data_IF_755401601644
#
_entry.id   IF_755401601644
#
_cell.length_a   1.000
_cell.length_b   1.000
_cell.length_c   1.000
_cell.angle_alpha   90.00
_cell.angle_beta   90.00
_cell.angle_gamma   90.00
#
_symmetry.space_group_name_H-M   'P 1'
#
loop_
_entity.id
_entity.type
_entity.pdbx_description
1 polymer ?
#
# COMPACT_ATOMS: atom_id res chain seq x y z
N UNK A 1 -28.47 -88.38 7.71
CA UNK A 1 -28.14 -87.22 6.34
C UNK A 1 -26.70 -86.50 6.32
N UNK A 2 -25.99 -87.55 5.97
CA UNK A 2 -25.09 -86.91 4.11
C UNK A 2 -24.47 -86.21 4.13
N UNK A 3 -22.86 -86.33 4.21
CA UNK A 3 -22.04 -85.75 3.25
C UNK A 3 -21.20 -84.64 3.49
N UNK A 4 -19.57 -84.47 3.98
CA UNK A 4 -18.62 -83.84 3.41
C UNK A 4 -18.50 -83.98 1.70
N UNK A 5 -17.45 -82.81 1.12
CA UNK A 5 -17.52 -81.60 0.79
C UNK A 5 -17.48 -81.11 -1.02
N UNK A 6 -17.30 -80.22 -0.80
CA UNK A 6 -17.36 -79.45 -2.21
C UNK A 6 -16.42 -78.15 -2.38
N UNK A 7 -15.23 -78.24 -3.22
CA UNK A 7 -14.48 -77.24 -3.38
C UNK A 7 -14.10 -76.11 -4.53
N UNK A 8 -13.41 -75.19 -4.66
CA UNK A 8 -13.39 -74.19 -6.03
C UNK A 8 -14.31 -73.42 -6.37
N UNK A 9 -13.94 -72.13 -6.44
CA UNK A 9 -13.51 -71.38 -7.56
C UNK A 9 -12.11 -70.20 -7.42
N UNK A 10 -11.72 -70.35 -7.88
CA UNK A 10 -10.36 -69.26 -8.11
C UNK A 10 -11.10 -67.63 -8.28
N UNK A 11 -10.76 -66.44 -8.40
CA UNK A 11 -11.29 -65.68 -8.69
C UNK A 11 -10.10 -64.62 -8.17
N UNK A 12 -8.88 -64.58 -9.28
CA UNK A 12 -7.85 -63.23 -9.36
C UNK A 12 -8.63 -62.59 -9.78
N UNK A 13 -8.19 -61.23 -8.77
CA UNK A 13 -8.48 -59.75 -9.03
C UNK A 13 -7.17 -59.13 -8.56
N UNK A 14 -6.55 -58.95 -10.00
CA UNK A 14 -5.46 -57.79 -9.98
C UNK A 14 -5.41 -56.80 -9.42
N UNK A 15 -4.90 -56.02 -8.14
CA UNK A 15 -5.14 -54.81 -7.85
C UNK A 15 -3.62 -54.10 -8.43
N UNK A 16 -3.88 -53.80 -9.72
CA UNK A 16 -2.28 -52.45 -10.73
C UNK A 16 -1.39 -52.30 -9.79
N UNK A 17 -0.53 -52.30 -10.10
CA UNK A 17 0.60 -51.23 -9.25
C UNK A 17 0.09 -50.62 -10.06
N UNK A 18 -0.07 -49.09 -9.71
CA UNK A 18 0.06 -47.82 -10.01
C UNK A 18 1.63 -47.54 -10.25
N UNK A 19 2.24 -47.11 -11.28
CA UNK A 19 3.36 -46.42 -11.59
C UNK A 19 3.93 -45.05 -10.76
N UNK A 20 4.68 -44.94 -9.82
CA UNK A 20 4.83 -43.49 -9.54
C UNK A 20 5.75 -43.16 -10.94
N UNK A 21 4.91 -41.96 -11.30
CA UNK A 21 5.66 -41.47 -12.29
C UNK A 21 6.23 -39.96 -12.05
N UNK A 22 7.47 -40.10 -11.96
CA UNK A 22 9.12 -39.06 -11.80
C UNK A 22 9.11 -38.06 -12.10
N UNK A 23 8.13 -37.74 -12.90
CA UNK A 23 7.92 -36.75 -13.84
C UNK A 23 7.25 -34.89 -13.47
N UNK A 24 8.03 -34.97 -12.53
CA UNK A 24 8.06 -32.94 -12.09
C UNK A 24 8.28 -32.01 -13.14
N UNK A 25 7.43 -31.11 -13.29
CA UNK A 25 7.32 -30.55 -14.59
C UNK A 25 8.55 -29.58 -14.37
N UNK A 26 9.40 -29.62 -14.98
CA UNK A 26 10.59 -28.90 -15.08
C UNK A 26 9.64 -27.50 -15.39
N UNK A 27 10.02 -26.14 -14.51
CA UNK A 27 9.35 -24.83 -15.07
C UNK A 27 10.39 -24.28 -15.83
N UNK A 28 9.63 -24.05 -17.19
CA UNK A 28 10.34 -23.53 -17.73
C UNK A 28 10.98 -22.09 -17.16
N UNK A 29 11.73 -21.49 -17.55
CA UNK A 29 11.82 -19.97 -17.29
C UNK A 29 11.12 -18.75 -17.99
N UNK A 30 10.78 -18.41 -17.60
CA UNK A 30 9.71 -17.43 -18.38
C UNK A 30 10.94 -16.29 -18.64
N UNK A 31 10.89 -16.53 -20.19
CA UNK A 31 11.47 -15.29 -20.67
C UNK A 31 10.79 -14.12 -20.76
N UNK A 32 11.76 -13.39 -19.93
CA UNK A 32 11.15 -11.76 -19.77
C UNK A 32 11.35 -11.21 -20.90
N UNK A 33 9.72 -11.38 -21.61
CA UNK A 33 9.33 -10.32 -23.11
C UNK A 33 10.15 -8.92 -22.95
N UNK A 34 10.97 -8.78 -23.78
CA UNK A 34 11.89 -7.56 -24.01
C UNK A 34 10.16 -6.84 -24.09
N UNK A 35 9.97 -5.94 -22.83
CA UNK A 35 9.19 -4.61 -22.73
C UNK A 35 9.75 -3.68 -24.02
N UNK A 36 8.77 -3.41 -24.69
CA UNK A 36 9.46 -2.19 -25.74
C UNK A 36 9.64 -0.75 -24.61
N UNK A 37 10.99 -0.26 -24.72
CA UNK A 37 11.25 0.26 -23.89
C UNK A 37 10.79 1.98 -24.00
N UNK A 38 10.12 2.33 -23.54
CA UNK A 38 9.30 3.87 -23.54
C UNK A 38 9.58 4.60 -22.86
N UNK A 39 9.53 5.81 -22.86
CA UNK A 39 10.00 7.05 -22.56
C UNK A 39 9.18 7.24 -21.05
N UNK A 40 7.74 6.65 -21.37
CA UNK A 40 6.51 6.30 -19.64
C UNK A 40 6.61 5.46 -19.21
N UNK A 41 7.32 4.08 -19.80
CA UNK A 41 7.93 3.12 -18.96
C UNK A 41 9.19 3.61 -18.43
N UNK A 42 10.24 4.07 -17.98
CA UNK A 42 11.49 5.12 -17.65
C UNK A 42 10.81 6.03 -16.47
N UNK A 43 9.94 6.83 -17.07
CA UNK A 43 9.56 8.18 -16.10
C UNK A 43 8.46 8.27 -15.25
N UNK A 44 8.10 7.21 -15.47
CA UNK A 44 6.64 6.54 -14.88
C UNK A 44 6.63 6.15 -13.24
N UNK A 45 7.62 5.99 -12.79
CA UNK A 45 8.11 5.38 -11.34
C UNK A 45 7.93 6.08 -10.46
N UNK A 46 7.10 5.54 -9.27
CA UNK A 46 6.72 6.61 -8.30
C UNK A 46 7.83 6.82 -7.33
N UNK A 47 7.78 8.37 -6.82
CA UNK A 47 8.71 8.83 -5.56
C UNK A 47 8.56 8.41 -4.73
N UNK A 48 8.84 8.03 -3.61
CA UNK A 48 8.97 7.82 -2.14
C UNK A 48 9.56 9.22 -1.49
N UNK A 49 8.56 9.67 -0.50
CA UNK A 49 9.47 10.67 0.53
C UNK A 49 8.58 10.50 1.71
N UNK A 50 9.15 11.09 2.88
CA UNK A 50 8.42 11.23 4.10
C UNK A 50 8.25 10.22 5.17
N UNK A 51 8.90 9.17 4.86
CA UNK A 51 8.92 7.61 5.45
C UNK A 51 9.04 7.88 7.03
N UNK A 52 7.50 7.29 7.88
CA UNK A 52 7.92 7.18 9.60
C UNK A 52 7.47 6.18 9.66
N UNK A 53 7.81 5.59 11.15
CA UNK A 53 7.91 4.37 11.44
C UNK A 53 6.07 5.35 12.39
N UNK A 54 5.42 3.70 12.82
CA UNK A 54 4.57 4.27 13.81
C UNK A 54 4.64 4.47 15.63
N UNK A 55 4.33 4.81 16.27
CA UNK A 55 5.34 4.41 17.41
C UNK A 55 4.64 3.31 18.29
N UNK A 56 3.50 2.38 17.97
CA UNK A 56 3.13 1.54 18.62
C UNK A 56 2.68 0.65 17.11
N UNK A 57 2.88 -0.85 17.52
CA UNK A 57 3.07 -1.83 15.80
C UNK A 57 3.52 -1.99 14.89
N UNK A 58 3.37 -2.60 13.96
CA UNK A 58 4.63 -2.83 12.67
C UNK A 58 4.30 -2.37 11.77
N UNK A 59 4.24 -0.78 11.83
CA UNK A 59 3.48 0.08 10.77
C UNK A 59 4.60 0.90 10.28
N UNK A 60 4.56 1.43 8.97
CA UNK A 60 5.15 2.41 8.61
C UNK A 60 4.34 2.97 7.35
N UNK A 61 4.17 4.39 7.14
CA UNK A 61 3.94 5.28 6.31
C UNK A 61 4.65 6.08 5.60
N UNK A 62 4.35 6.81 4.62
CA UNK A 62 5.26 7.53 3.46
C UNK A 62 4.08 8.03 2.50
N UNK A 63 4.57 9.36 1.98
CA UNK A 63 4.09 9.60 0.73
C UNK A 63 5.15 9.04 -1.08
N UNK A 64 3.74 8.87 -1.98
CA UNK A 64 4.14 7.92 -2.91
C UNK A 64 3.97 9.35 -4.22
N UNK A 65 4.72 10.08 -4.45
CA UNK A 65 4.52 10.73 -5.71
C UNK A 65 4.07 10.01 -7.17
N UNK A 66 2.91 9.67 -7.63
CA UNK A 66 2.73 8.88 -9.06
C UNK A 66 2.35 9.97 -9.74
N UNK A 67 3.47 10.32 -10.88
CA UNK A 67 3.48 11.53 -12.12
C UNK A 67 2.36 12.28 -11.70
N UNK A 68 3.01 13.00 -10.50
CA UNK A 68 1.89 14.18 -9.63
C UNK A 68 1.30 13.88 -8.68
N UNK A 69 0.67 12.91 -8.87
CA UNK A 69 -0.49 12.53 -7.87
C UNK A 69 -0.16 12.15 -6.74
N UNK A 70 -0.05 12.82 -4.84
CA UNK A 70 0.57 12.55 -4.29
C UNK A 70 -0.42 11.94 -3.64
N UNK A 71 -0.16 10.83 -2.46
CA UNK A 71 -0.95 10.04 -1.49
C UNK A 71 0.09 9.51 -0.90
N UNK A 72 -0.75 9.92 1.01
CA UNK A 72 0.15 8.92 2.05
C UNK A 72 -0.35 7.38 1.90
N UNK A 73 0.49 6.51 1.70
CA UNK A 73 0.43 5.23 1.81
C UNK A 73 1.17 4.84 3.48
N UNK A 74 0.72 2.99 3.44
CA UNK A 74 0.76 2.67 4.81
C UNK A 74 1.38 1.05 4.73
N UNK A 75 2.40 0.35 5.36
CA UNK A 75 2.05 -0.48 5.29
C UNK A 75 2.43 -1.26 6.81
N UNK A 76 1.17 -2.34 6.83
CA UNK A 76 1.15 -2.98 7.83
C UNK A 76 1.89 -4.57 7.90
N UNK A 77 2.62 -4.78 9.17
CA UNK A 77 3.28 -6.05 8.86
C UNK A 77 2.31 -7.22 9.66
N UNK A 78 2.77 -8.30 9.34
CA UNK A 78 4.00 -8.67 9.14
C UNK A 78 4.54 -8.75 7.60
N UNK A 79 3.80 -8.77 6.80
CA UNK A 79 4.04 -8.51 5.47
C UNK A 79 4.21 -7.50 4.36
N UNK A 80 3.84 -6.52 5.31
CA UNK A 80 4.24 -4.81 4.77
C UNK A 80 3.61 -4.58 3.57
N UNK A 81 2.42 -5.16 3.34
CA UNK A 81 1.90 -4.89 2.16
C UNK A 81 1.48 -3.43 2.00
N UNK A 82 2.11 -2.39 1.05
CA UNK A 82 1.60 -1.49 0.86
C UNK A 82 -0.14 -1.09 -0.15
N UNK A 83 -0.51 -0.20 1.01
CA UNK A 83 -1.75 0.38 0.40
C UNK A 83 -1.86 1.84 0.26
N UNK A 84 -3.01 2.54 -0.36
CA UNK A 84 -3.04 4.01 0.02
C UNK A 84 -4.08 4.16 1.04
N UNK A 85 -3.84 5.07 1.53
CA UNK A 85 -4.80 6.08 2.42
C UNK A 85 -5.13 7.07 1.87
N UNK A 86 -4.76 8.01 1.13
CA UNK A 86 -5.92 9.29 0.59
C UNK A 86 -6.36 8.49 -0.78
N UNK A 87 -6.32 9.78 -1.05
CA UNK A 87 -7.37 9.47 -2.44
C UNK A 87 -7.08 10.77 -3.57
N UNK A 88 -5.77 11.62 -3.55
CA UNK A 88 -6.02 12.45 -4.36
C UNK A 88 -5.54 12.51 -5.76
N UNK A 89 -6.27 12.43 -7.16
CA UNK A 89 -6.31 12.08 -8.07
C UNK A 89 -5.80 13.03 -9.21
N UNK A 90 -5.40 14.36 -8.43
CA UNK A 90 -4.77 15.27 -9.82
C UNK A 90 -3.26 15.22 -9.60
N UNK A 91 -2.49 15.78 -10.34
CA UNK A 91 -1.52 16.88 -10.79
C UNK A 91 -1.70 17.79 -10.37
N UNK A 92 -1.88 18.41 -9.17
CA UNK A 92 -1.90 19.45 -8.61
C UNK A 92 -0.84 20.37 -7.54
N UNK A 93 0.31 20.06 -7.66
CA UNK A 93 1.44 20.47 -7.27
C UNK A 93 1.29 20.68 -5.44
N UNK A 94 0.52 19.63 -5.27
CA UNK A 94 0.36 19.98 -3.48
C UNK A 94 1.15 19.12 -2.80
N UNK A 95 2.10 19.68 -2.25
CA UNK A 95 2.88 18.75 -1.15
C UNK A 95 2.10 18.10 -0.23
N UNK A 96 2.65 17.00 0.40
CA UNK A 96 2.47 16.50 1.39
C UNK A 96 3.46 15.75 2.37
N UNK A 97 3.24 16.28 3.57
CA UNK A 97 4.60 16.83 4.33
C UNK A 97 4.48 16.32 5.37
N UNK A 98 5.64 16.58 6.58
CA UNK A 98 5.24 16.80 7.99
C UNK A 98 4.50 15.15 8.56
N UNK A 99 4.37 14.09 8.21
CA UNK A 99 3.69 13.02 8.29
C UNK A 99 3.90 12.98 10.07
N UNK A 100 2.53 12.61 10.31
CA UNK A 100 3.04 12.26 11.99
C UNK A 100 1.77 11.23 12.18
N UNK A 101 2.22 10.04 12.82
CA UNK A 101 0.88 9.41 13.48
C UNK A 101 0.27 9.49 14.75
N UNK A 102 -1.05 9.33 14.72
CA UNK A 102 -1.43 9.41 16.62
C UNK A 102 -0.89 7.94 17.43
N UNK A 103 -0.76 8.26 18.42
CA UNK A 103 -0.34 7.51 19.71
C UNK A 103 -0.83 6.08 19.64
N UNK A 104 -1.96 5.86 19.16
CA UNK A 104 -2.29 4.17 18.95
C UNK A 104 -1.93 4.26 17.27
N UNK A 105 -2.03 4.87 16.78
CA UNK A 105 -1.59 4.41 15.13
C UNK A 105 -2.72 4.31 14.00
N UNK A 106 -3.61 4.39 14.39
CA UNK A 106 -5.04 4.53 14.08
C UNK A 106 -5.14 6.42 12.99
N UNK A 107 -4.64 7.44 12.90
CA UNK A 107 -4.54 8.18 12.05
C UNK A 107 -3.32 9.04 11.88
N UNK A 108 -3.19 9.29 10.81
CA UNK A 108 -2.15 10.26 10.12
C UNK A 108 -2.04 11.52 10.16
N UNK A 109 -1.56 12.12 10.82
CA UNK A 109 -2.04 14.01 10.91
C UNK A 109 -0.62 14.14 9.77
N UNK A 110 -0.82 15.36 8.81
CA UNK A 110 0.09 15.80 7.55
C UNK A 110 -0.17 16.68 7.16
N UNK A 111 0.65 17.96 6.69
CA UNK A 111 0.31 19.17 5.88
C UNK A 111 -0.01 18.94 4.40
N UNK A 112 -0.56 19.19 3.91
CA UNK A 112 -1.04 19.65 2.36
C UNK A 112 -0.62 20.96 1.90
N UNK A 113 0.41 21.31 0.75
CA UNK A 113 0.77 22.37 0.11
C UNK A 113 1.70 22.80 0.92
N UNK A 114 2.78 23.49 -0.01
CA UNK A 114 4.03 24.48 0.41
C UNK A 114 4.04 25.50 1.23
N UNK A 115 5.10 25.82 1.85
CA UNK A 115 5.62 26.69 2.70
C UNK A 115 5.27 28.08 1.75
N UNK A 116 5.06 29.28 2.96
CA UNK A 116 5.38 30.20 2.20
C UNK A 116 6.75 30.91 1.82
N UNK A 117 6.79 31.61 0.52
CA UNK A 117 7.49 31.96 0.37
C UNK A 117 8.13 33.28 1.52
N UNK A 118 9.26 34.40 1.31
CA UNK A 118 9.66 35.23 2.14
C UNK A 118 8.69 36.46 1.99
N UNK A 119 7.99 36.47 1.34
CA UNK A 119 6.50 37.56 1.25
C UNK A 119 5.20 36.91 1.80
N UNK A 120 5.18 35.75 2.55
CA UNK A 120 4.16 35.09 2.83
C UNK A 120 3.07 34.24 2.06
N UNK A 121 3.24 34.35 0.74
CA UNK A 121 2.92 34.07 -0.46
C UNK A 121 2.60 32.09 -0.38
N UNK A 122 1.54 31.66 -0.15
CA UNK A 122 1.54 30.62 -0.74
C UNK A 122 1.44 30.12 -1.86
N UNK A 123 2.55 28.79 -2.90
CA UNK A 123 2.79 28.23 -3.92
C UNK A 123 1.33 27.55 -4.18
N UNK A 124 0.53 28.74 -5.51
CA UNK A 124 -0.60 28.16 -6.36
C UNK A 124 0.02 27.41 -7.99
N UNK A 125 0.44 26.28 -7.73
CA UNK A 125 0.84 25.62 -9.04
C UNK A 125 -0.42 25.56 -10.16
N UNK A 126 -1.79 25.16 -9.62
CA UNK A 126 -2.52 25.31 -10.62
C UNK A 126 -2.89 27.16 -10.94
N UNK A 127 -2.49 27.66 -10.78
CA UNK A 127 -3.11 29.36 -10.72
C UNK A 127 -4.73 29.17 -10.24
N UNK A 128 -5.08 28.86 -9.60
CA UNK A 128 -6.38 28.82 -8.83
C UNK A 128 -6.55 30.42 -8.46
N UNK A 129 -7.21 31.13 -9.28
CA UNK A 129 -7.90 32.41 -8.46
C UNK A 129 -8.75 32.25 -7.18
N UNK A 130 -8.35 31.58 -6.43
CA UNK A 130 -9.34 31.71 -5.42
C UNK A 130 -8.07 31.59 -4.10
N UNK A 131 -6.82 30.92 -4.92
CA UNK A 131 -5.46 31.26 -3.77
C UNK A 131 -5.57 29.48 -3.74
N UNK A 132 -4.40 29.27 -3.18
CA UNK A 132 -3.76 28.19 -2.53
C UNK A 132 -3.34 28.18 -0.85
N UNK A 133 -3.73 26.93 -0.45
CA UNK A 133 -3.70 27.05 1.20
C UNK A 133 -2.97 26.17 1.81
N UNK A 134 -1.88 26.67 2.99
CA UNK A 134 -1.14 25.16 3.30
C UNK A 134 -1.94 24.46 4.19
N UNK A 135 -1.94 23.34 4.58
CA UNK A 135 -3.60 22.59 5.57
C UNK A 135 -2.74 21.54 6.83
N UNK A 136 -2.81 21.83 7.80
CA UNK A 136 -2.72 20.62 8.23
C UNK A 136 -4.04 20.07 8.59
N UNK A 137 -3.67 18.46 7.73
CA UNK A 137 -4.71 17.23 7.47
C UNK A 137 -4.89 16.29 8.11
N UNK A 138 -6.20 15.46 8.15
CA UNK A 138 -5.69 14.01 8.93
C UNK A 138 -6.36 13.43 8.12
N UNK A 139 -5.75 11.87 8.32
CA UNK A 139 -6.37 10.86 7.28
C UNK A 139 -6.65 9.44 8.28
N UNK A 140 -7.81 8.75 8.44
CA UNK A 140 -7.81 8.08 9.60
C UNK A 140 -8.06 6.72 8.79
N UNK A 141 -6.86 5.87 9.33
CA UNK A 141 -6.69 4.42 8.31
C UNK A 141 -7.09 3.33 7.53
N UNK A 142 -8.37 3.46 8.74
CA UNK A 142 -9.54 2.53 8.76
C UNK A 142 -10.38 2.62 7.27
N UNK A 143 -11.04 3.95 7.05
CA UNK A 143 -11.34 3.73 6.01
C UNK A 143 -11.56 5.42 5.02
N UNK A 144 -9.83 5.50 5.07
CA UNK A 144 -9.24 6.68 4.40
C UNK A 144 -9.79 8.12 4.29
N UNK A 145 -10.99 8.00 5.37
CA UNK A 145 -11.36 9.28 5.97
C UNK A 145 -10.25 10.30 6.16
N UNK A 146 -10.68 11.57 4.98
CA UNK A 146 -9.70 12.84 5.63
C UNK A 146 -10.62 14.01 5.85
N UNK A 147 -9.79 14.94 6.77
CA UNK A 147 -10.74 16.19 7.25
C UNK A 147 -9.42 17.32 8.07
N UNK A 148 -9.84 18.65 7.57
CA UNK A 148 -9.00 19.17 7.60
C UNK A 148 -9.20 19.31 9.38
N UNK A 149 -8.40 20.11 9.61
CA UNK A 149 -7.64 20.21 11.15
C UNK A 149 -7.35 22.05 11.26
N UNK A 150 -6.34 22.34 10.87
CA UNK A 150 -6.07 23.71 10.99
C UNK A 150 -5.81 24.47 9.51
N UNK A 151 -4.87 26.02 9.27
CA UNK A 151 -4.27 26.36 8.31
C UNK A 151 -2.60 26.24 8.97
N UNK A 152 -1.86 25.69 7.93
CA UNK A 152 -0.43 26.37 8.66
C UNK A 152 0.38 24.64 8.67
N UNK A 153 1.49 24.55 9.35
CA UNK A 153 2.39 23.81 9.28
C UNK A 153 2.99 23.18 10.63
N UNK A 154 3.66 22.52 10.61
CA UNK A 154 4.39 21.99 11.92
C UNK A 154 3.24 21.25 13.49
N UNK A 155 2.17 20.01 12.72
CA UNK A 155 1.47 19.57 13.33
C UNK A 155 2.29 19.16 15.07
N UNK A 156 1.81 18.72 15.97
CA UNK A 156 2.00 18.37 17.00
C UNK A 156 1.25 17.61 17.56
N UNK A 157 1.09 16.31 17.66
CA UNK A 157 0.29 14.86 18.39
C UNK A 157 0.45 15.07 19.77
N UNK A 158 -0.48 15.64 20.72
CA UNK A 158 -0.71 15.43 21.52
C UNK A 158 -0.32 13.83 22.06
N UNK A 159 0.56 13.36 23.38
CA UNK A 159 0.69 11.90 23.98
C UNK A 159 -0.54 11.35 24.24
N UNK A 160 -1.41 11.93 24.39
CA UNK A 160 -3.08 11.10 24.81
C UNK A 160 -3.97 11.51 23.14
N UNK A 161 -3.40 11.63 22.15
CA UNK A 161 -4.19 11.51 20.92
C UNK A 161 -4.89 12.00 20.39
N UNK A 162 -5.81 13.16 21.41
CA UNK A 162 -6.74 14.09 21.23
C UNK A 162 -6.84 15.82 21.01
N UNK A 163 -6.00 15.59 20.78
CA UNK A 163 -5.50 17.07 20.57
C UNK A 163 -4.36 17.21 19.04
N UNK A 164 -4.09 17.83 18.19
CA UNK A 164 -3.02 18.21 17.41
C UNK A 164 -2.94 19.93 17.65
#
# INVERSE_FOLDING_TARGET
MRKIPGAWIIAACALLVGALSPFAPVSTPAVEKDRPFSIEAVLSAPFPSNLIAAPRGDRVAWVFNAQGRRNVWVADGPDFRARQVTNYTEDDGQELSQLAFSPDASVIVYVRGGPPNREGEIPNPTSDPRGARQLIMAVRLEDGKTWEIAEGSNPQVSPRGDLV
#
